data_IF_914752738766
#
_entry.id   IF_914752738766
#
_cell.length_a   1.000
_cell.length_b   1.000
_cell.length_c   1.000
_cell.angle_alpha   90.00
_cell.angle_beta   90.00
_cell.angle_gamma   90.00
#
_symmetry.space_group_name_H-M   'P 1'
#
loop_
_entity.id
_entity.type
_entity.pdbx_description
1 polymer ?
#
# COMPACT_ATOMS: atom_id res chain seq x y z
N UNK A 1 7.85 -14.11 9.44
CA UNK A 1 9.00 -14.31 8.02
C UNK A 1 10.42 -13.98 8.12
N UNK A 2 10.74 -13.08 8.79
CA UNK A 2 12.17 -12.66 9.14
C UNK A 2 13.27 -14.08 10.07
N UNK A 3 12.46 -14.51 10.57
CA UNK A 3 13.36 -15.76 11.65
C UNK A 3 12.66 -17.03 11.25
N UNK A 4 11.94 -17.66 10.00
CA UNK A 4 12.08 -18.44 9.51
C UNK A 4 13.58 -19.30 9.65
N UNK A 5 13.46 -20.44 10.42
CA UNK A 5 14.91 -21.42 10.66
C UNK A 5 15.21 -22.07 9.20
N UNK A 6 16.51 -22.30 8.74
CA UNK A 6 17.17 -22.33 7.61
C UNK A 6 16.48 -23.91 6.35
N UNK A 7 15.94 -24.33 7.51
CA UNK A 7 15.52 -26.15 7.02
C UNK A 7 14.06 -25.76 6.13
N UNK A 8 13.68 -25.04 6.69
CA UNK A 8 12.25 -24.82 5.76
C UNK A 8 11.94 -24.60 3.97
N UNK A 9 11.45 -25.69 3.95
CA UNK A 9 10.75 -25.17 2.30
C UNK A 9 10.03 -24.50 2.19
N UNK A 10 8.73 -23.71 2.94
CA UNK A 10 7.42 -23.08 2.66
C UNK A 10 6.78 -22.83 3.83
N UNK A 11 6.70 -21.49 3.54
CA UNK A 11 6.20 -20.67 4.72
C UNK A 11 4.70 -20.57 5.11
N UNK A 12 3.54 -21.28 5.49
CA UNK A 12 2.01 -20.49 5.38
C UNK A 12 2.06 -19.85 6.42
N UNK A 13 1.30 -18.46 6.18
CA UNK A 13 0.69 -17.68 7.15
C UNK A 13 -0.76 -17.54 7.52
N UNK A 14 -1.23 -17.54 8.67
CA UNK A 14 -2.49 -18.22 9.37
C UNK A 14 -3.31 -16.58 10.53
N UNK A 15 -4.21 -16.39 10.36
CA UNK A 15 -4.62 -15.35 11.34
C UNK A 15 -4.85 -16.02 12.75
N UNK A 16 -4.36 -15.83 14.03
CA UNK A 16 -4.89 -16.19 15.24
C UNK A 16 -6.14 -16.13 15.70
N UNK A 17 -7.02 -15.36 14.72
CA UNK A 17 -8.45 -15.28 15.17
C UNK A 17 -9.45 -16.34 14.78
N UNK A 18 -8.30 -17.75 14.46
CA UNK A 18 -9.48 -18.88 13.97
C UNK A 18 -10.55 -18.96 13.08
N UNK A 19 -10.64 -17.88 12.09
CA UNK A 19 -11.87 -17.70 10.90
C UNK A 19 -11.00 -18.20 9.95
N UNK A 20 -9.68 -18.54 9.81
CA UNK A 20 -9.27 -18.89 8.66
C UNK A 20 -9.44 -20.73 8.86
N UNK A 21 -10.27 -21.78 8.20
CA UNK A 21 -9.53 -22.86 8.22
C UNK A 21 -7.91 -23.47 8.30
N UNK A 22 -7.46 -24.06 8.84
CA UNK A 22 -6.19 -24.27 8.95
C UNK A 22 -6.48 -25.77 7.35
N UNK A 23 -7.00 -26.10 7.63
CA UNK A 23 -7.15 -27.70 6.56
C UNK A 23 -7.28 -26.84 5.22
N UNK A 24 -6.98 -25.32 4.87
CA UNK A 24 -7.12 -24.63 3.77
C UNK A 24 -5.87 -24.52 3.31
N UNK A 25 -4.48 -24.57 4.23
CA UNK A 25 -3.01 -24.90 4.17
C UNK A 25 -2.67 -25.96 3.33
N UNK A 26 -3.44 -27.34 3.17
CA UNK A 26 -2.80 -28.60 2.89
C UNK A 26 -3.31 -28.32 1.12
N UNK A 27 -5.01 -27.51 0.86
CA UNK A 27 -4.69 -27.12 -0.92
C UNK A 27 -3.49 -26.11 -0.97
N UNK A 28 -3.16 -25.30 -0.36
CA UNK A 28 -1.70 -24.45 -0.60
C UNK A 28 -0.83 -25.16 -0.80
N UNK A 29 -0.71 -26.15 -0.12
CA UNK A 29 0.75 -26.98 -0.43
C UNK A 29 0.22 -28.16 -1.70
N UNK A 30 -0.95 -28.47 -1.94
CA UNK A 30 -0.71 -28.66 -3.44
C UNK A 30 -0.97 -27.93 -4.57
N UNK A 31 -1.06 -26.84 -4.15
CA UNK A 31 -0.98 -25.68 -5.56
C UNK A 31 0.61 -25.79 -5.57
N UNK A 32 1.31 -25.40 -4.42
CA UNK A 32 2.70 -25.15 -4.56
C UNK A 32 3.84 -26.00 -4.99
N UNK A 33 3.37 -27.44 -5.01
CA UNK A 33 3.94 -28.86 -5.64
C UNK A 33 3.58 -28.91 -6.83
N UNK A 34 2.44 -28.26 -7.19
CA UNK A 34 2.41 -28.06 -8.79
C UNK A 34 3.55 -26.79 -9.39
N UNK A 35 3.96 -26.23 -8.60
CA UNK A 35 5.05 -24.85 -9.31
C UNK A 35 4.61 -23.33 -8.57
N UNK A 36 3.86 -23.54 -8.04
CA UNK A 36 3.22 -22.31 -7.60
C UNK A 36 3.55 -21.40 -6.53
N UNK A 37 4.87 -20.38 -6.50
CA UNK A 37 5.91 -20.30 -5.91
C UNK A 37 5.16 -19.08 -4.98
N UNK A 38 3.64 -18.64 -4.86
CA UNK A 38 2.70 -17.77 -3.92
C UNK A 38 1.57 -18.45 -4.22
N UNK A 39 1.03 -18.86 -3.39
CA UNK A 39 -0.95 -19.34 -2.87
C UNK A 39 -1.47 -18.62 -1.76
N UNK A 40 -2.37 -17.86 -2.89
CA UNK A 40 -3.30 -17.04 -2.16
C UNK A 40 -4.31 -17.61 -1.60
N UNK A 41 -4.87 -17.18 -0.23
CA UNK A 41 -6.33 -17.54 0.28
C UNK A 41 -7.07 -16.62 -0.33
N UNK A 42 -8.05 -16.45 -1.10
CA UNK A 42 -8.91 -15.78 -1.36
C UNK A 42 -10.97 -16.40 -1.10
N UNK A 43 -10.99 -15.59 -0.65
CA UNK A 43 -12.52 -15.56 0.66
C UNK A 43 -13.63 -15.55 -0.51
N UNK A 44 -14.35 -16.67 -1.09
CA UNK A 44 -15.52 -16.77 -1.66
C UNK A 44 -16.76 -15.88 -1.49
N UNK A 45 -16.84 -15.63 -0.29
CA UNK A 45 -17.87 -14.58 0.18
C UNK A 45 -17.76 -13.07 0.75
N UNK A 46 -17.43 -12.16 -0.08
CA UNK A 46 -17.58 -10.95 1.00
C UNK A 46 -18.90 -10.64 0.91
N UNK A 47 -19.20 -10.45 2.49
CA UNK A 47 -20.56 -9.53 2.65
C UNK A 47 -20.25 -8.38 2.78
N UNK A 48 -19.77 -7.55 1.45
CA UNK A 48 -19.30 -6.53 1.39
C UNK A 48 -21.01 -5.64 0.87
N UNK A 49 -21.58 -4.66 2.33
CA UNK A 49 -22.65 -3.80 1.54
C UNK A 49 -22.16 -2.72 0.63
N UNK A 50 -22.29 -3.37 -0.80
CA UNK A 50 -22.59 -2.13 -1.71
C UNK A 50 -21.49 -0.87 -2.02
N UNK A 51 -21.75 -0.18 -1.48
CA UNK A 51 -20.25 0.98 -1.74
C UNK A 51 -19.12 0.48 -1.44
N UNK A 52 -18.96 0.03 -0.06
CA UNK A 52 -17.67 -0.48 0.55
C UNK A 52 -16.95 -1.40 -0.64
N UNK A 53 -18.26 -2.40 -1.57
CA UNK A 53 -17.53 -3.00 -2.29
C UNK A 53 -16.97 -2.25 -3.31
N UNK A 54 -17.88 -1.21 -3.94
CA UNK A 54 -17.21 -0.29 -5.04
C UNK A 54 -15.89 0.18 -4.59
N UNK A 55 -15.89 0.66 -3.61
CA UNK A 55 -14.51 1.37 -3.32
C UNK A 55 -13.30 -0.15 -3.09
N UNK A 56 -13.88 -0.70 -2.24
CA UNK A 56 -12.70 -2.27 -2.60
C UNK A 56 -12.57 -2.86 -3.80
N UNK A 57 -13.08 -2.41 -4.66
CA UNK A 57 -13.19 -3.27 -6.42
C UNK A 57 -11.85 -2.15 -6.55
N UNK A 58 -12.47 -0.81 -6.84
CA UNK A 58 -11.51 0.01 -7.30
C UNK A 58 -10.22 0.14 -6.49
N UNK A 59 -10.04 0.17 -5.35
CA UNK A 59 -9.01 0.51 -4.80
C UNK A 59 -8.29 -0.94 -5.08
N UNK A 60 -8.72 -2.32 -5.42
CA UNK A 60 -7.84 -3.82 -5.61
C UNK A 60 -7.58 -3.16 -7.01
N UNK A 61 -8.65 -2.56 -8.59
CA UNK A 61 -7.70 -2.27 -9.39
C UNK A 61 -6.75 -1.34 -9.62
N UNK A 62 -6.83 -0.06 -8.52
CA UNK A 62 -5.92 1.00 -8.56
C UNK A 62 -4.26 0.19 -8.12
N UNK A 63 -4.11 -0.87 -7.07
CA UNK A 63 -2.93 -1.21 -6.30
C UNK A 63 -2.44 -2.49 -7.20
N UNK A 64 -3.39 -3.46 -8.38
CA UNK A 64 -3.10 -4.17 -9.17
C UNK A 64 -2.53 -3.20 -10.46
N UNK A 65 -2.95 -2.03 -11.09
CA UNK A 65 -2.18 -1.07 -12.16
C UNK A 65 -0.84 -0.76 -11.90
N UNK A 66 -1.16 0.09 -10.53
CA UNK A 66 -0.15 1.07 -10.26
C UNK A 66 0.99 0.78 -8.95
N UNK A 67 0.58 -0.65 -8.42
CA UNK A 67 1.40 -0.72 -7.29
C UNK A 67 2.41 -2.21 -7.11
N UNK A 68 1.61 -3.20 -8.22
CA UNK A 68 2.04 -4.44 -8.44
C UNK A 68 2.52 -4.79 -9.87
N UNK A 69 3.65 -5.86 -9.89
CA UNK A 69 3.87 -6.24 -10.81
C UNK A 69 2.33 -6.72 -11.80
N UNK A 70 2.76 -6.53 -12.75
CA UNK A 70 1.30 -6.81 -14.27
C UNK A 70 0.98 -8.12 -13.88
N UNK A 71 -0.24 -8.77 -13.77
CA UNK A 71 -0.31 -10.57 -13.92
C UNK A 71 -0.92 -10.43 -12.10
N UNK A 72 -0.60 -10.04 -11.17
CA UNK A 72 -0.63 -10.24 -9.84
C UNK A 72 -2.00 -10.81 -9.51
N UNK A 73 -2.07 -11.92 -9.13
CA UNK A 73 -3.02 -12.30 -8.58
C UNK A 73 -3.22 -12.57 -6.85
N UNK A 74 -2.56 -11.60 -6.60
CA UNK A 74 -2.67 -10.70 -4.94
C UNK A 74 -4.36 -10.78 -4.68
N UNK A 75 -4.64 -11.43 -3.25
CA UNK A 75 -5.57 -11.43 -2.81
C UNK A 75 -5.74 -10.23 -1.52
N UNK A 76 -6.57 -9.48 -1.20
CA UNK A 76 -6.42 -8.72 -0.20
C UNK A 76 -6.57 -9.84 1.16
N UNK A 77 -5.29 -9.79 2.05
CA UNK A 77 -5.37 -11.12 3.19
C UNK A 77 -4.20 -11.65 3.41
N UNK A 78 -4.00 -11.81 4.91
CA UNK A 78 -2.66 -12.19 5.75
C UNK A 78 -2.37 -14.06 5.56
N UNK A 79 -3.76 -14.26 4.90
CA UNK A 79 -3.78 -15.74 4.61
C UNK A 79 -2.78 -16.37 3.44
N UNK A 80 -1.88 -16.88 3.30
CA UNK A 80 -1.05 -17.02 1.81
C UNK A 80 0.23 -18.55 2.45
N UNK A 81 0.04 -19.04 1.20
CA UNK A 81 1.81 -19.66 1.20
C UNK A 81 2.86 -18.96 0.23
N UNK A 82 4.10 -18.92 0.67
CA UNK A 82 5.14 -18.68 0.19
C UNK A 82 6.57 -19.63 0.11
N UNK A 83 6.67 -19.99 -0.73
CA UNK A 83 7.94 -20.90 -1.01
C UNK A 83 9.40 -19.70 -0.80
N UNK A 84 10.30 -20.67 0.20
CA UNK A 84 11.55 -19.86 0.69
C UNK A 84 12.39 -19.27 -0.43
N UNK A 85 12.45 -19.15 -1.37
CA UNK A 85 12.92 -18.48 -2.55
C UNK A 85 11.91 -16.79 -2.16
N UNK A 86 10.75 -16.62 -2.43
CA UNK A 86 10.36 -15.78 -1.61
C UNK A 86 9.98 -15.47 -0.71
N UNK A 87 10.52 -15.87 0.54
CA UNK A 87 10.55 -15.79 1.94
C UNK A 87 12.00 -14.85 1.69
N UNK A 88 13.12 -15.53 0.94
CA UNK A 88 14.20 -14.81 0.96
C UNK A 88 14.77 -13.66 0.57
N UNK A 89 13.88 -12.97 -0.63
CA UNK A 89 13.89 -12.07 -1.27
C UNK A 89 12.75 -11.20 -0.23
N UNK A 90 11.92 -11.32 0.43
CA UNK A 90 11.26 -10.55 1.02
C UNK A 90 12.20 -9.91 2.17
N UNK A 91 13.22 -10.99 2.86
CA UNK A 91 13.86 -10.44 4.07
C UNK A 91 15.00 -9.38 3.49
N UNK A 92 15.26 -9.58 2.13
CA UNK A 92 16.16 -8.16 1.76
C UNK A 92 15.61 -6.85 1.82
N UNK A 93 14.24 -6.96 1.52
CA UNK A 93 13.34 -5.70 1.62
C UNK A 93 13.52 -5.19 3.06
N UNK A 94 14.38 -3.92 2.86
CA UNK A 94 13.99 -3.09 4.21
C UNK A 94 13.13 -2.28 4.73
N UNK A 95 12.07 -2.03 3.96
CA UNK A 95 11.09 -0.88 3.63
C UNK A 95 10.71 -1.12 5.10
N UNK A 96 10.16 0.35 5.94
CA UNK A 96 10.14 0.55 7.21
C UNK A 96 8.53 0.51 7.34
N UNK A 97 7.60 0.48 6.29
CA UNK A 97 5.91 0.74 6.84
C UNK A 97 6.00 -0.78 5.52
N UNK A 98 6.17 -1.77 6.66
CA UNK A 98 6.06 -3.07 5.43
C UNK A 98 4.38 -3.54 5.70
N UNK A 99 3.31 -3.83 4.59
CA UNK A 99 2.85 -4.40 3.77
C UNK A 99 2.94 -5.39 3.62
N UNK A 100 2.82 -6.70 3.99
CA UNK A 100 3.77 -7.96 4.03
C UNK A 100 3.07 -8.82 3.21
N UNK A 101 1.74 -8.47 2.52
CA UNK A 101 1.22 -9.43 1.55
C UNK A 101 1.57 -8.67 -0.05
N UNK A 102 1.64 -7.19 0.34
CA UNK A 102 1.76 -6.47 -0.65
C UNK A 102 3.37 -6.33 -1.42
N UNK A 103 4.37 -6.43 -0.22
CA UNK A 103 5.65 -6.86 -0.76
C UNK A 103 6.02 -8.31 -1.36
N UNK A 104 5.40 -9.04 -0.59
CA UNK A 104 5.17 -10.51 -1.03
C UNK A 104 4.71 -10.35 -2.50
N UNK A 105 3.99 -9.83 -2.92
CA UNK A 105 2.91 -9.63 -3.97
C UNK A 105 4.34 -9.12 -5.53
N UNK A 106 4.62 -8.15 -4.67
CA UNK A 106 5.73 -7.40 -5.80
C UNK A 106 6.88 -8.20 -6.21
N UNK A 107 7.29 -8.99 -5.33
CA UNK A 107 8.17 -9.72 -5.94
C UNK A 107 8.40 -10.87 -7.28
N UNK A 108 6.68 -10.77 -7.71
CA UNK A 108 6.40 -11.24 -9.31
C UNK A 108 6.37 -12.74 -9.66
N UNK A 109 6.94 -13.49 -8.64
CA UNK A 109 6.82 -14.72 -8.63
C UNK A 109 5.38 -15.51 -8.96
N UNK A 110 5.25 -17.13 -9.51
CA UNK A 110 4.48 -17.34 -9.72
C UNK A 110 3.32 -17.46 -8.63
N UNK A 111 1.79 -17.21 -8.88
CA UNK A 111 0.96 -17.24 -8.33
C UNK A 111 -0.25 -18.02 -8.42
N UNK A 112 -0.82 -18.83 -7.50
CA UNK A 112 -2.23 -19.36 -7.33
C UNK A 112 -2.65 -19.13 -6.80
N UNK A 113 -3.99 -19.27 -7.08
CA UNK A 113 -4.98 -18.92 -5.28
C UNK A 113 -6.09 -20.11 -5.14
N UNK A 114 -6.13 -20.15 -4.04
CA UNK A 114 -7.07 -21.27 -3.54
C UNK A 114 -8.41 -20.67 -2.74
N UNK A 115 -9.62 -21.00 -3.49
CA UNK A 115 -10.48 -20.29 -2.40
C UNK A 115 -11.20 -20.79 -1.62
N UNK A 116 -11.55 -20.37 -0.51
CA UNK A 116 -12.11 -20.78 0.86
C UNK A 116 -13.53 -19.90 1.34
N UNK A 117 -13.81 -20.95 1.98
CA UNK A 117 -14.95 -20.02 2.81
C UNK A 117 -14.68 -19.84 4.56
N UNK A 118 -14.55 -18.64 4.62
CA UNK A 118 -14.17 -18.01 6.09
C UNK A 118 -15.86 -18.65 7.46
N UNK A 119 -14.87 -19.01 8.50
CA UNK A 119 -15.97 -19.60 9.72
C UNK A 119 -16.34 -18.21 9.98
N UNK A 120 -17.83 -18.16 10.15
CA UNK A 120 -17.87 -17.27 11.49
C UNK A 120 -17.17 -17.08 12.68
N UNK A 121 -17.09 -16.00 13.05
CA UNK A 121 -16.64 -15.23 14.25
C UNK A 121 -17.36 -16.13 15.20
N UNK A 122 -16.70 -16.75 16.51
CA UNK A 122 -16.51 -17.48 17.42
C UNK A 122 -16.96 -16.39 18.91
N UNK A 123 -16.27 -15.20 18.76
CA UNK A 123 -16.13 -14.26 19.45
C UNK A 123 -15.41 -12.50 18.85
N UNK A 124 -15.94 -11.48 18.78
CA UNK A 124 -15.07 -10.43 19.04
C UNK A 124 -15.87 -8.96 17.76
N UNK A 125 -15.89 -8.11 18.09
CA UNK A 125 -16.45 -7.27 17.29
C UNK A 125 -14.81 -6.87 16.25
N UNK A 126 -15.55 -6.40 14.88
CA UNK A 126 -14.45 -6.57 13.64
C UNK A 126 -13.49 -5.23 14.08
N UNK A 127 -12.19 -5.52 14.18
CA UNK A 127 -11.31 -4.68 14.59
C UNK A 127 -11.00 -3.75 13.05
N UNK A 128 -11.33 -4.16 11.91
CA UNK A 128 -11.78 -3.29 10.77
C UNK A 128 -12.79 -2.08 10.52
N UNK A 129 -12.36 -0.88 11.10
CA UNK A 129 -13.29 0.07 11.09
C UNK A 129 -12.77 0.80 9.74
N UNK A 130 -14.06 1.44 9.24
CA UNK A 130 -13.60 2.08 8.41
C UNK A 130 -12.46 3.33 7.90
N UNK A 131 -12.37 3.76 9.03
CA UNK A 131 -11.35 4.84 9.53
C UNK A 131 -9.60 3.77 9.10
N UNK A 132 -9.77 2.70 9.73
CA UNK A 132 -8.50 1.84 9.39
C UNK A 132 -8.44 1.39 8.20
N UNK A 133 -9.86 1.07 7.28
CA UNK A 133 -9.56 1.13 5.93
C UNK A 133 -9.16 2.04 5.26
N UNK A 134 -9.31 3.22 5.37
CA UNK A 134 -9.00 4.29 4.54
C UNK A 134 -7.76 4.61 5.06
N UNK A 135 -6.68 4.70 5.84
CA UNK A 135 -5.41 5.04 6.86
C UNK A 135 -4.92 3.71 5.64
N UNK A 136 -5.26 2.36 5.60
CA UNK A 136 -4.57 1.20 5.48
C UNK A 136 -4.35 1.48 3.82
N UNK A 137 -5.43 2.48 3.23
CA UNK A 137 -5.09 2.72 1.69
C UNK A 137 -4.48 3.76 1.57
N UNK A 138 -4.70 4.49 2.72
CA UNK A 138 -3.74 5.77 1.95
C UNK A 138 -2.12 5.50 2.10
N UNK A 139 -1.84 4.63 3.07
CA UNK A 139 -0.26 4.40 3.47
C UNK A 139 0.24 3.63 2.20
N UNK A 140 -0.88 2.37 1.90
CA UNK A 140 -0.47 1.68 0.53
C UNK A 140 -0.45 2.14 -1.08
N UNK A 141 -1.53 3.33 -1.09
CA UNK A 141 -0.94 4.04 -1.97
C UNK A 141 -0.18 4.99 -1.90
N UNK A 142 0.10 5.17 -1.18
CA UNK A 142 1.71 6.40 -0.82
C UNK A 142 2.74 5.90 -0.71
N UNK A 143 2.96 4.52 -0.29
CA UNK A 143 4.46 3.58 -0.48
C UNK A 143 4.54 3.21 -1.88
N UNK A 144 3.58 2.35 -2.85
CA UNK A 144 3.51 1.38 -3.95
C UNK A 144 3.10 2.17 -5.04
N UNK A 145 2.79 3.33 -4.86
CA UNK A 145 2.51 4.20 -5.88
C UNK A 145 2.97 5.82 -6.33
N UNK A 146 3.41 6.07 -7.76
CA UNK A 146 3.56 7.41 -8.15
C UNK A 146 2.59 8.34 -8.45
N UNK A 147 1.46 7.75 -7.88
CA UNK A 147 0.12 8.24 -8.69
C UNK A 147 0.32 9.75 -7.67
N UNK A 148 -0.28 9.65 -6.84
CA UNK A 148 -0.03 10.99 -5.68
C UNK A 148 0.59 12.08 -6.55
N UNK A 149 1.94 11.80 -6.68
CA UNK A 149 2.91 12.68 -6.93
C UNK A 149 2.41 13.28 -8.73
N UNK A 150 2.08 12.11 -9.50
CA UNK A 150 1.56 12.89 -10.72
C UNK A 150 0.50 13.20 -10.95
N UNK A 151 -0.20 13.05 -10.30
CA UNK A 151 -2.01 13.90 -9.88
C UNK A 151 -1.31 15.80 -9.33
N UNK A 152 -0.58 15.70 -8.39
CA UNK A 152 -0.20 17.31 -8.54
C UNK A 152 0.56 17.62 -9.76
N UNK A 153 1.35 17.04 -9.98
CA UNK A 153 2.54 17.23 -11.32
C UNK A 153 1.26 17.89 -12.75
N UNK A 154 0.30 17.02 -12.65
CA UNK A 154 -1.10 17.76 -13.27
C UNK A 154 -1.98 18.67 -12.94
N UNK A 155 -2.31 18.90 -11.61
CA UNK A 155 -2.85 20.09 -11.05
C UNK A 155 -2.01 21.48 -11.23
N UNK A 156 -0.54 20.60 -10.89
CA UNK A 156 0.18 21.95 -11.32
C UNK A 156 -0.06 22.50 -12.91
N UNK A 157 0.40 21.64 -13.80
CA UNK A 157 0.14 22.04 -15.18
C UNK A 157 -1.11 22.69 -15.88
N UNK A 158 -2.28 21.65 -14.60
CA UNK A 158 -3.43 22.72 -15.03
C UNK A 158 -3.63 24.17 -14.77
N UNK A 159 -3.44 24.39 -13.60
CA UNK A 159 -3.13 25.58 -12.84
C UNK A 159 -2.11 26.39 -13.18
N UNK A 160 -0.77 26.39 -13.93
CA UNK A 160 -0.18 27.28 -14.40
C UNK A 160 -0.66 27.31 -16.30
N UNK A 161 -1.33 26.41 -16.46
CA UNK A 161 -1.93 26.96 -17.78
C UNK A 161 -2.93 28.15 -18.12
N UNK A 162 -4.05 27.56 -16.88
CA UNK A 162 -4.90 28.60 -16.60
C UNK A 162 -4.78 29.88 -16.03
N UNK A 163 -3.15 29.79 -15.14
CA UNK A 163 -2.76 30.86 -15.12
C UNK A 163 -2.42 31.97 -16.10
N UNK A 164 -1.69 31.09 -16.97
CA UNK A 164 -1.16 32.04 -18.46
C UNK A 164 -2.00 32.50 -19.20
N UNK A 165 -3.15 31.38 -19.42
CA UNK A 165 -4.34 31.99 -19.89
C UNK A 165 -5.13 33.53 -19.55
N UNK A 166 -5.20 33.38 -17.81
CA UNK A 166 -5.74 34.36 -16.75
C UNK A 166 -4.04 35.83 -17.01
N UNK A 167 -3.49 35.74 -17.45
CA UNK A 167 -2.01 36.81 -17.62
C UNK A 167 -2.33 37.10 -19.06
N UNK A 168 -2.60 36.49 -19.77
CA UNK A 168 -2.57 36.90 -21.26
C UNK A 168 -4.37 37.94 -21.55
N UNK A 169 -5.44 37.42 -20.87
CA UNK A 169 -6.58 38.17 -20.82
C UNK A 169 -6.23 39.89 -20.30
N UNK A 170 -5.69 39.21 -18.95
CA UNK A 170 -5.27 40.75 -18.22
C UNK A 170 -4.60 42.04 -18.78
N UNK A 171 -3.54 41.04 -19.72
CA UNK A 171 -2.36 42.17 -19.96
C UNK A 171 -3.33 42.50 -21.11
N UNK A 172 -4.16 41.83 -22.05
CA UNK A 172 -5.12 42.49 -23.04
C UNK A 172 -5.72 43.46 -22.79
N UNK A 173 -6.53 43.32 -21.51
CA UNK A 173 -7.55 44.40 -21.32
C UNK A 173 -6.39 45.55 -20.63
N UNK A 174 -5.53 45.54 -20.06
CA UNK A 174 -4.34 46.48 -19.33
C UNK A 174 -3.77 47.58 -21.00
N UNK A 175 -3.47 47.05 -21.99
CA UNK A 175 -3.59 47.63 -22.75
C UNK A 175 -4.43 48.35 -23.92
N UNK A 176 -6.00 48.00 -23.42
CA UNK A 176 -6.97 48.83 -23.92
C UNK A 176 -8.07 49.03 -23.64
N UNK A 177 -7.81 49.58 -21.75
CA UNK A 177 -8.61 49.98 -20.64
C UNK A 177 -8.21 50.78 -19.52
N UNK A 178 -8.55 51.72 -18.77
CA UNK A 178 -8.23 51.78 -17.63
C UNK A 178 -8.86 50.81 -16.43
N UNK A 179 -8.01 50.27 -15.66
CA UNK A 179 -8.28 49.04 -14.61
C UNK A 179 -8.29 49.59 -13.60
N UNK A 180 -9.64 49.14 -13.13
CA UNK A 180 -9.97 49.67 -11.63
C UNK A 180 -9.18 48.56 -10.09
N UNK A 181 -9.44 49.00 -9.25
CA UNK A 181 -8.45 48.05 -8.12
C UNK A 181 -9.02 46.73 -8.18
N UNK A 182 -8.08 45.75 -8.74
CA UNK A 182 -8.68 44.39 -8.39
C UNK A 182 -8.98 43.84 -7.22
N UNK A 183 -8.83 44.65 -5.98
CA UNK A 183 -8.15 43.97 -5.02
C UNK A 183 -9.20 42.16 -4.37
N UNK A 184 -10.43 42.28 -4.79
CA UNK A 184 -11.53 41.02 -4.32
C UNK A 184 -10.88 39.69 -5.01
N UNK A 185 -10.51 39.72 -6.75
CA UNK A 185 -10.18 39.22 -7.54
C UNK A 185 -8.58 38.88 -6.94
N UNK A 186 -7.75 39.71 -6.41
CA UNK A 186 -6.48 39.68 -6.16
C UNK A 186 -6.15 38.04 -5.08
N UNK A 187 -6.96 39.04 -3.83
CA UNK A 187 -7.38 37.95 -2.78
C UNK A 187 -7.76 36.89 -2.77
N UNK A 188 -8.62 36.52 -4.00
CA UNK A 188 -9.33 35.33 -4.32
C UNK A 188 -8.26 34.26 -4.85
N UNK A 189 -7.56 34.86 -5.91
CA UNK A 189 -6.50 34.19 -6.86
C UNK A 189 -5.47 33.62 -6.00
N UNK A 190 -4.82 34.61 -4.98
CA UNK A 190 -3.95 34.50 -3.80
C UNK A 190 -4.41 33.23 -2.81
N UNK A 191 -5.46 33.17 -2.44
CA UNK A 191 -5.75 32.39 -1.54
C UNK A 191 -6.26 31.04 -2.06
N UNK A 192 -6.30 30.94 -3.39
CA UNK A 192 -6.50 29.84 -4.29
C UNK A 192 -5.28 29.10 -4.17
N UNK A 193 -4.52 29.88 -4.91
CA UNK A 193 -2.90 29.10 -5.26
C UNK A 193 -2.52 28.91 -3.87
N UNK A 194 -2.60 29.65 -3.14
CA UNK A 194 -1.41 29.17 -1.23
C UNK A 194 -2.66 28.03 -0.95
N UNK A 195 -3.83 27.84 -1.22
CA UNK A 195 -4.15 26.29 -0.79
C UNK A 195 -3.80 25.49 -1.71
N UNK A 196 -3.79 25.40 -2.58
CA UNK A 196 -2.70 24.69 -3.75
C UNK A 196 -1.75 24.34 -2.97
N UNK A 197 -0.66 25.30 -2.94
CA UNK A 197 0.65 25.24 -2.91
C UNK A 197 0.72 24.48 -1.31
N UNK A 198 0.01 24.70 -0.60
CA UNK A 198 -0.15 24.14 1.33
C UNK A 198 -0.45 22.27 0.87
N UNK A 199 -0.96 22.19 -0.20
CA UNK A 199 -1.38 21.03 -0.64
C UNK A 199 -0.38 20.28 -0.90
N UNK A 200 0.28 20.68 -2.48
CA UNK A 200 1.37 20.39 -2.91
C UNK A 200 2.42 19.95 -1.83
N UNK A 201 2.69 20.82 -0.60
CA UNK A 201 3.77 21.01 0.41
C UNK A 201 3.40 20.35 1.26
N UNK A 202 2.17 19.37 1.74
CA UNK A 202 1.79 18.40 2.13
C UNK A 202 2.08 16.91 1.75
N UNK A 203 2.17 16.57 0.58
CA UNK A 203 2.57 15.40 0.22
C UNK A 203 3.54 15.93 -0.39
N UNK A 204 4.25 16.53 -0.45
CA UNK A 204 6.19 16.63 -0.11
C UNK A 204 6.83 16.23 0.65
N UNK A 205 5.98 17.05 2.06
CA UNK A 205 6.49 16.60 3.39
C UNK A 205 6.24 15.12 3.76
N UNK A 206 5.13 14.61 3.47
CA UNK A 206 5.00 12.58 3.48
C UNK A 206 5.55 12.02 2.55
N UNK A 207 6.60 12.52 1.91
CA UNK A 207 7.49 11.82 0.54
C UNK A 207 8.62 11.93 1.70
N UNK A 208 8.89 13.38 1.82
CA UNK A 208 9.78 13.39 2.48
C UNK A 208 10.07 12.50 4.04
N UNK A 209 8.89 12.65 5.25
CA UNK A 209 8.99 12.28 5.92
C UNK A 209 9.31 10.49 5.90
N UNK A 210 8.81 9.79 4.96
CA UNK A 210 8.78 8.26 4.49
C UNK A 210 10.28 8.49 4.29
N UNK A 211 10.98 8.98 3.49
CA UNK A 211 12.01 9.02 3.25
C UNK A 211 13.16 9.00 4.01
N UNK A 212 12.91 9.86 5.19
CA UNK A 212 13.41 10.11 6.53
C UNK A 212 13.32 8.75 7.40
N UNK A 213 12.16 8.32 7.34
CA UNK A 213 11.88 7.01 8.41
C UNK A 213 12.85 5.75 7.49
N UNK A 214 13.06 5.75 6.31
CA UNK A 214 14.00 5.00 5.54
C UNK A 214 15.56 4.48 5.71
N UNK A 215 15.63 6.31 5.98
CA UNK A 215 17.24 6.97 5.87
C UNK A 215 17.74 6.08 7.36
N UNK A 216 16.79 6.46 8.26
CA UNK A 216 16.69 6.15 9.65
C UNK A 216 17.25 4.81 9.95
N UNK A 217 17.12 3.68 9.06
CA UNK A 217 17.15 2.29 9.23
C UNK A 217 17.02 1.56 10.59
N UNK A 218 16.08 1.73 10.95
CA UNK A 218 15.80 1.48 12.57
C UNK A 218 15.37 0.08 12.21
N UNK A 219 15.98 -0.97 12.98
CA UNK A 219 15.44 -2.06 12.97
C UNK A 219 14.06 -2.33 13.29
N UNK A 220 13.16 -3.22 12.61
CA UNK A 220 11.59 -3.33 12.88
C UNK A 220 11.32 -3.56 13.98
N UNK A 221 11.39 -4.54 14.72
CA UNK A 221 11.61 -4.83 16.21
C UNK A 221 13.11 -5.52 16.72
N UNK A 222 13.18 -5.49 17.94
CA UNK A 222 13.74 -6.36 18.71
C UNK A 222 13.37 -7.20 19.54
N UNK A 223 13.96 -8.44 19.50
CA UNK A 223 13.82 -10.14 20.05
C UNK A 223 14.38 -9.77 21.51
N UNK A 224 13.22 -9.48 22.77
CA UNK A 224 13.00 -9.53 23.88
C UNK A 224 13.71 -11.00 24.11
N UNK A 225 13.34 -12.04 23.67
CA UNK A 225 13.11 -14.19 24.42
C UNK A 225 12.65 -14.23 23.12
N UNK A 226 13.97 -15.36 22.91
CA UNK A 226 13.69 -16.07 21.95
C UNK A 226 13.56 -17.87 22.82
N UNK A 227 12.76 -18.54 22.41
CA UNK A 227 12.40 -20.12 22.86
C UNK A 227 12.59 -21.01 22.42
N UNK A 228 13.30 -22.35 22.06
CA UNK A 228 13.09 -23.61 21.12
C UNK A 228 13.57 -23.28 19.98
N UNK A 229 14.27 -21.98 19.36
CA UNK A 229 14.65 -21.79 18.21
C UNK A 229 16.33 -21.71 18.12
N UNK A 230 16.84 -22.85 17.91
CA UNK A 230 18.52 -22.58 17.43
C UNK A 230 18.48 -21.59 16.90
N UNK A 231 18.93 -19.92 17.92
CA UNK A 231 19.19 -18.83 17.23
C UNK A 231 20.86 -19.13 17.25
N UNK A 232 21.33 -18.82 15.82
CA UNK A 232 22.57 -18.62 15.63
C UNK A 232 22.44 -16.85 16.40
N UNK A 233 23.06 -16.44 17.43
CA UNK A 233 23.20 -14.89 17.89
C UNK A 233 23.85 -14.22 17.03
N UNK A 234 23.36 -13.46 16.29
CA UNK A 234 24.39 -12.90 15.37
C UNK A 234 24.86 -11.86 17.21
N UNK A 235 26.51 -12.10 17.11
CA UNK A 235 26.93 -11.05 17.37
C UNK A 235 26.72 -9.96 17.02
N UNK A 236 26.40 -9.05 18.00
CA UNK A 236 26.55 -7.72 17.91
C UNK A 236 28.12 -7.76 17.70
N UNK A 237 28.34 -7.62 16.47
CA UNK A 237 29.68 -6.92 16.09
C UNK A 237 29.40 -5.62 15.48
N UNK A 238 29.66 -4.19 16.44
CA UNK A 238 30.02 -3.18 16.15
C UNK A 238 28.59 -2.08 15.67
#
# INVERSE_FOLDING_TARGET
MDHVSADVDAVATLAADLQDPPEVVLRFFAEWRKGASIVWGRRRTRQDHGWRRLVSTLFENLIRRYAMPRGSKFTTGSFFLADRRVVDCFREMRESARVTFALIAWTGFDQAVVEYDRLSRTAGKSGWTFGRMIHAFYDVVMSFSQMPARLLTFIGLATSALSGAALIYLVGIWLLSEVQPGWTGIMATMTLFFGILFLMLGVISEYLYRILLETKNRPLYFVAQSVGSRSEARELEH
#
